data_IF_530507951073
#
_entry.id   IF_530507951073
#
_cell.length_a   1.000
_cell.length_b   1.000
_cell.length_c   1.000
_cell.angle_alpha   90.00
_cell.angle_beta   90.00
_cell.angle_gamma   90.00
#
_symmetry.space_group_name_H-M   'P 1'
#
loop_
_entity.id
_entity.type
_entity.pdbx_description
1 polymer ?
#
# COMPACT_ATOMS: atom_id res chain seq x y z
N UNK A 1 -36.76 11.73 2.52
CA UNK A 1 -35.72 11.46 1.54
C UNK A 1 -34.43 12.26 1.99
N UNK A 2 -33.81 11.65 3.18
CA UNK A 2 -32.30 12.39 3.38
C UNK A 2 -31.21 10.77 3.62
N UNK A 3 -31.83 10.12 4.42
CA UNK A 3 -30.88 8.97 4.42
C UNK A 3 -30.11 8.17 3.24
N UNK A 4 -30.74 8.51 1.62
CA UNK A 4 -29.97 8.40 0.89
C UNK A 4 -28.98 9.13 0.31
N UNK A 5 -29.26 10.14 0.48
CA UNK A 5 -28.21 11.20 0.15
C UNK A 5 -26.68 10.92 1.13
N UNK A 6 -26.91 10.82 2.52
CA UNK A 6 -26.08 11.00 3.07
C UNK A 6 -25.07 9.54 2.99
N UNK A 7 -25.93 8.44 2.60
CA UNK A 7 -25.31 7.27 2.08
C UNK A 7 -24.32 7.24 0.81
N UNK A 8 -24.84 7.85 0.10
CA UNK A 8 -24.51 8.18 -1.72
C UNK A 8 -23.02 9.22 -0.53
N UNK A 9 -23.25 10.25 -0.38
CA UNK A 9 -22.27 10.97 -0.02
C UNK A 9 -21.37 10.50 0.94
N UNK A 10 -21.24 9.64 1.22
CA UNK A 10 -20.52 9.25 2.40
C UNK A 10 -19.16 8.05 1.88
N UNK A 11 -20.31 7.06 0.66
CA UNK A 11 -19.19 6.15 -0.19
C UNK A 11 -18.35 6.97 -0.96
N UNK A 12 -18.95 7.98 -1.05
CA UNK A 12 -18.00 8.91 -2.04
C UNK A 12 -16.83 9.57 -1.41
N UNK A 13 -16.89 10.17 -0.81
CA UNK A 13 -16.25 10.51 0.07
C UNK A 13 -14.74 9.25 0.59
N UNK A 14 -15.26 8.02 1.08
CA UNK A 14 -14.12 7.38 1.08
C UNK A 14 -13.98 6.64 -0.27
N UNK A 15 -14.34 6.59 -0.98
CA UNK A 15 -13.77 6.06 -2.73
C UNK A 15 -12.70 7.39 -2.65
N UNK A 16 -13.08 8.63 -2.42
CA UNK A 16 -11.55 9.94 -2.65
C UNK A 16 -10.78 9.52 -1.41
N UNK A 17 -11.02 8.98 -0.65
CA UNK A 17 -9.83 8.45 0.38
C UNK A 17 -9.32 7.65 -0.12
N UNK A 18 -9.54 6.51 -0.38
CA UNK A 18 -8.57 5.53 -1.09
C UNK A 18 -8.15 5.53 -2.37
N UNK A 19 -8.66 6.29 -2.88
CA UNK A 19 -7.99 6.92 -4.31
C UNK A 19 -6.43 7.62 -3.94
N UNK A 20 -6.67 8.90 -2.88
CA UNK A 20 -5.79 9.32 -2.86
C UNK A 20 -4.41 8.15 -1.87
N UNK A 21 -5.08 7.27 -0.85
CA UNK A 21 -4.07 6.39 -0.41
C UNK A 21 -3.38 5.88 -1.08
N UNK A 22 -4.21 5.34 -2.62
CA UNK A 22 -3.00 4.53 -3.78
C UNK A 22 -2.39 5.25 -3.90
N UNK A 23 -2.93 7.20 -4.98
CA UNK A 23 -1.91 7.44 -5.33
C UNK A 23 -0.15 8.33 -4.60
N UNK A 24 -0.64 8.51 -3.08
CA UNK A 24 0.61 8.97 -2.50
C UNK A 24 1.40 7.74 -2.34
N UNK A 25 0.90 6.73 -2.09
CA UNK A 25 1.78 5.21 -2.10
C UNK A 25 2.22 5.10 -3.55
N UNK A 26 1.37 4.95 -4.88
CA UNK A 26 2.23 4.83 -5.87
C UNK A 26 3.44 6.21 -5.74
N UNK A 27 3.12 7.66 -5.57
CA UNK A 27 4.10 8.25 -5.26
C UNK A 27 5.40 8.15 -5.20
N UNK A 28 5.34 8.00 -3.74
CA UNK A 28 6.38 7.33 -2.88
C UNK A 28 7.40 6.41 -3.79
N UNK A 29 6.72 5.17 -3.98
CA UNK A 29 7.36 4.32 -4.80
C UNK A 29 7.68 4.29 -6.12
N UNK A 30 7.42 5.63 -6.79
CA UNK A 30 7.87 6.32 -8.04
C UNK A 30 9.07 7.24 -7.94
N UNK A 31 8.91 7.95 -6.88
CA UNK A 31 10.08 9.38 -6.30
C UNK A 31 10.95 8.25 -6.02
N UNK A 32 11.23 7.43 -4.93
CA UNK A 32 12.25 6.36 -4.54
C UNK A 32 12.77 5.60 -5.84
N UNK A 33 12.59 5.11 -6.65
CA UNK A 33 12.93 4.52 -7.79
C UNK A 33 13.29 5.24 -9.32
N UNK A 34 12.93 6.71 -8.82
CA UNK A 34 12.97 7.67 -10.26
C UNK A 34 12.21 6.99 -11.67
N UNK A 35 11.05 6.52 -11.79
CA UNK A 35 10.32 5.91 -12.13
C UNK A 35 8.92 6.11 -12.80
N UNK A 36 8.47 6.24 -13.86
CA UNK A 36 6.78 5.68 -14.00
C UNK A 36 6.59 4.77 -14.32
N UNK A 37 5.53 4.23 -13.69
CA UNK A 37 4.66 2.55 -13.79
C UNK A 37 4.08 2.37 -15.32
N UNK A 38 4.47 1.55 -15.66
CA UNK A 38 3.27 1.25 -16.98
C UNK A 38 1.71 0.31 -16.66
N UNK A 39 1.07 1.45 -16.44
CA UNK A 39 -0.60 1.25 -15.82
C UNK A 39 -1.27 -0.59 -16.87
N UNK A 40 -0.38 0.13 -17.81
CA UNK A 40 -1.45 -1.61 -18.95
C UNK A 40 -0.86 -3.01 -18.40
N UNK A 41 0.43 -3.06 -17.31
CA UNK A 41 1.15 -4.22 -17.01
C UNK A 41 0.43 -5.20 -16.20
N UNK A 42 0.21 -6.06 -15.64
CA UNK A 42 -0.37 -7.23 -15.24
C UNK A 42 0.50 -6.87 -13.71
N UNK A 43 1.52 -6.56 -13.67
CA UNK A 43 1.81 -6.58 -12.32
C UNK A 43 1.17 -5.49 -11.70
N UNK A 44 1.34 -3.73 -12.26
CA UNK A 44 0.78 -2.79 -11.96
C UNK A 44 -0.78 -3.34 -11.89
N UNK A 45 -1.56 -3.76 -12.22
CA UNK A 45 -3.10 -3.95 -11.97
C UNK A 45 -2.80 -4.63 -10.64
N UNK A 46 -2.18 -5.23 -10.69
CA UNK A 46 -2.41 -6.68 -9.16
C UNK A 46 -1.49 -5.79 -7.97
N UNK A 47 -0.69 -4.98 -8.19
CA UNK A 47 -0.22 -3.81 -6.98
C UNK A 47 -1.15 -3.15 -6.93
N UNK A 48 -2.06 -2.69 -7.56
CA UNK A 48 -3.40 -1.34 -6.93
C UNK A 48 -4.26 -1.88 -6.51
N UNK A 49 -4.55 -3.62 -7.05
CA UNK A 49 -5.59 -3.74 -6.61
C UNK A 49 -5.22 -4.69 -5.24
N UNK A 50 -3.99 -4.70 -4.58
CA UNK A 50 -4.01 -5.38 -3.61
C UNK A 50 -3.93 -3.91 -2.18
N UNK A 51 -3.22 -2.74 -3.27
CA UNK A 51 -3.08 -1.49 -2.33
C UNK A 51 -4.84 -1.30 -2.10
N UNK A 52 -5.96 -1.25 -3.11
CA UNK A 52 -6.56 -0.84 -2.87
C UNK A 52 -7.65 -1.17 -1.88
N UNK A 53 -7.56 -2.71 -1.92
CA UNK A 53 -8.38 -3.67 -0.78
C UNK A 53 -7.58 -3.38 0.63
N UNK A 54 -6.30 -3.46 1.32
CA UNK A 54 -5.46 -2.49 2.07
C UNK A 54 -6.11 -1.06 2.53
N UNK A 55 -6.09 -0.36 1.15
CA UNK A 55 -6.72 1.30 1.60
C UNK A 55 -8.13 1.17 2.29
N UNK A 56 -9.04 0.15 1.63
CA UNK A 56 -10.03 0.03 2.35
C UNK A 56 -10.32 -0.72 3.25
N UNK A 57 -9.31 -1.31 4.00
CA UNK A 57 -9.27 -1.94 5.47
C UNK A 57 -9.09 -0.53 6.48
N UNK A 58 -7.91 0.03 5.40
CA UNK A 58 -7.69 1.12 6.62
C UNK A 58 -8.68 2.15 7.11
N UNK A 59 -9.34 2.77 5.57
CA UNK A 59 -10.31 3.62 5.69
C UNK A 59 -11.48 3.14 6.91
N UNK A 60 -11.70 1.67 6.71
CA UNK A 60 -13.11 1.58 7.95
C UNK A 60 -12.75 1.11 9.15
N UNK A 61 -10.95 1.19 9.49
CA UNK A 61 -10.42 1.03 10.87
C UNK A 61 -10.68 -0.41 11.39
N UNK A 62 -10.21 -1.38 10.25
CA UNK A 62 -10.87 -2.56 10.71
C UNK A 62 -8.75 -3.03 10.86
N UNK A 63 -8.73 -3.04 12.34
CA UNK A 63 -7.37 -3.30 12.42
C UNK A 63 -6.82 -4.72 11.84
N UNK A 64 -5.52 -5.09 11.87
CA UNK A 64 -5.27 -6.26 10.91
C UNK A 64 -4.05 -6.10 11.75
N UNK A 65 -4.09 -7.00 13.05
CA UNK A 65 -3.09 -7.61 13.62
C UNK A 65 -2.32 -9.19 13.58
N UNK A 66 -1.31 -8.91 13.20
CA UNK A 66 -1.03 -10.40 12.48
C UNK A 66 0.90 -10.16 12.71
N UNK A 67 1.75 -10.79 14.08
CA UNK A 67 2.53 -10.88 14.15
C UNK A 67 3.25 -11.61 13.29
N UNK A 68 2.96 -12.70 12.33
CA UNK A 68 3.38 -14.01 11.17
C UNK A 68 4.53 -13.30 10.67
N UNK A 69 5.16 -14.17 9.98
CA UNK A 69 6.30 -12.93 8.97
C UNK A 69 7.16 -12.42 9.50
N UNK A 70 7.58 -12.40 10.88
CA UNK A 70 8.88 -11.77 11.18
C UNK A 70 10.01 -12.36 10.94
N UNK A 71 10.10 -13.53 10.82
CA UNK A 71 11.37 -14.13 10.11
C UNK A 71 11.45 -13.77 8.48
N UNK A 72 10.29 -14.19 8.06
CA UNK A 72 10.48 -13.70 6.62
C UNK A 72 10.47 -12.67 6.24
N UNK A 73 10.40 -11.54 6.81
CA UNK A 73 10.67 -9.63 7.03
C UNK A 73 11.91 -9.46 7.15
N UNK A 74 12.82 -9.91 8.66
CA UNK A 74 14.38 -10.08 8.26
C UNK A 74 15.06 -10.58 7.12
N UNK A 75 14.35 -11.40 6.50
CA UNK A 75 14.53 -12.27 5.15
C UNK A 75 14.76 -11.49 4.28
N UNK A 76 13.95 -10.57 3.74
CA UNK A 76 13.19 -9.91 2.80
C UNK A 76 14.73 -8.61 2.90
N UNK A 77 14.50 -7.93 4.25
CA UNK A 77 15.25 -6.77 4.58
C UNK A 77 16.91 -7.72 3.97
N UNK A 78 16.96 -8.68 4.23
CA UNK A 78 18.77 -8.74 4.10
C UNK A 78 19.02 -9.02 2.53
N UNK A 79 18.02 -9.55 1.72
CA UNK A 79 17.64 -10.55 0.21
C UNK A 79 17.22 -8.98 -0.55
N UNK A 80 16.77 -8.37 -0.62
CA UNK A 80 15.95 -7.18 -1.09
C UNK A 80 15.87 -6.04 -0.24
N UNK A 81 16.92 -5.37 0.18
CA UNK A 81 17.10 -4.07 0.94
C UNK A 81 16.34 -2.46 0.72
N UNK A 82 16.54 -2.80 -1.00
CA UNK A 82 16.04 -1.59 -1.81
C UNK A 82 14.67 -1.38 -1.36
N UNK A 83 14.18 -2.40 -1.79
CA UNK A 83 12.57 -2.71 -1.60
C UNK A 83 12.30 -2.40 -0.18
N UNK A 84 12.80 -3.24 0.54
CA UNK A 84 12.53 -2.96 2.22
C UNK A 84 12.64 -1.71 2.95
N UNK A 85 13.27 -0.64 2.23
CA UNK A 85 13.47 0.86 2.34
C UNK A 85 12.39 1.28 2.05
N UNK A 86 12.37 0.71 0.33
CA UNK A 86 11.00 1.82 -0.06
C UNK A 86 9.46 1.17 0.57
N UNK A 87 9.50 -0.38 0.68
CA UNK A 87 8.41 -0.33 1.81
C UNK A 87 8.30 0.16 3.44
N UNK A 88 9.50 0.63 3.66
CA UNK A 88 9.50 1.07 5.26
C UNK A 88 8.55 2.18 4.98
N UNK A 89 9.35 3.47 3.89
CA UNK A 89 8.80 4.83 3.57
C UNK A 89 7.42 5.09 3.52
N UNK A 90 6.41 3.81 2.97
CA UNK A 90 5.12 3.88 2.52
C UNK A 90 4.32 3.49 3.66
N UNK A 91 5.18 2.07 4.73
CA UNK A 91 4.90 2.20 6.05
C UNK A 91 4.70 3.18 7.13
N UNK A 92 5.74 4.38 7.12
CA UNK A 92 5.93 5.34 7.55
C UNK A 92 4.87 6.63 7.10
N UNK A 93 4.70 6.82 6.14
CA UNK A 93 3.19 7.58 5.48
C UNK A 93 1.95 7.07 6.25
N UNK A 94 1.64 5.80 6.02
CA UNK A 94 0.50 5.09 6.69
C UNK A 94 0.59 5.39 8.40
N UNK A 95 1.62 5.30 8.84
CA UNK A 95 1.77 5.15 10.42
C UNK A 95 1.55 7.12 10.78
N UNK A 96 1.64 7.78 9.98
CA UNK A 96 2.01 9.57 10.37
C UNK A 96 0.44 9.89 9.84
N UNK A 97 -0.06 9.38 8.71
CA UNK A 97 -1.10 9.76 8.20
C UNK A 97 -2.30 9.30 8.74
N UNK A 98 -2.34 8.07 9.17
CA UNK A 98 -3.95 7.11 9.52
C UNK A 98 -3.63 6.71 11.00
N UNK A 99 -2.26 7.02 11.69
CA UNK A 99 -2.19 6.35 12.91
C UNK A 99 -1.89 4.69 13.02
N UNK A 100 -1.93 3.66 11.83
CA UNK A 100 -2.03 2.62 11.56
C UNK A 100 -0.41 2.07 11.44
N UNK A 101 -0.26 0.75 12.38
CA UNK A 101 1.05 0.45 12.37
C UNK A 101 0.70 -0.73 11.18
N UNK A 102 1.79 -0.99 10.18
CA UNK A 102 1.62 -2.37 9.11
C UNK A 102 1.94 -3.43 9.62
N UNK A 103 1.77 -4.48 10.34
CA UNK A 103 2.08 -5.52 10.68
C UNK A 103 2.96 -6.35 9.52
N UNK A 104 4.18 -6.74 9.95
CA UNK A 104 5.19 -7.48 9.42
C UNK A 104 4.62 -8.44 7.88
N UNK A 105 3.73 -9.15 8.27
CA UNK A 105 3.15 -9.75 7.20
C UNK A 105 2.83 -8.78 6.35
N UNK A 106 1.87 -7.99 6.47
CA UNK A 106 1.69 -6.74 5.73
C UNK A 106 2.45 -6.03 4.89
N UNK A 107 3.89 -5.08 5.57
CA UNK A 107 5.37 -4.84 5.33
C UNK A 107 5.63 -5.92 3.74
N UNK A 108 5.66 -7.16 4.56
CA UNK A 108 5.97 -8.79 3.48
C UNK A 108 5.92 -8.41 1.83
N UNK A 109 4.28 -8.10 2.14
CA UNK A 109 3.32 -8.36 0.99
C UNK A 109 3.49 -7.07 0.27
N UNK A 110 3.72 -5.94 0.87
CA UNK A 110 3.90 -4.33 0.27
C UNK A 110 5.26 -4.83 -0.73
N UNK A 111 6.84 -5.10 -0.09
CA UNK A 111 7.72 -5.46 -0.26
C UNK A 111 7.71 -6.48 -1.19
N UNK A 112 6.66 -7.41 -1.36
CA UNK A 112 7.20 -8.31 -2.61
C UNK A 112 5.87 -7.44 -3.91
N UNK A 113 5.70 -7.23 -3.62
CA UNK A 113 4.89 -5.56 -4.80
C UNK A 113 5.16 -4.99 -5.73
N UNK A 114 6.17 -4.37 -4.63
CA UNK A 114 7.20 -2.93 -5.12
C UNK A 114 8.44 -3.91 -5.58
N UNK A 115 9.27 -5.18 -5.02
CA UNK A 115 10.01 -5.81 -6.10
C UNK A 115 9.46 -6.48 -7.29
N UNK A 116 8.10 -6.89 -7.45
CA UNK A 116 7.90 -7.36 -8.91
C UNK A 116 7.22 -5.91 -9.71
N UNK A 117 6.99 -4.45 -9.38
CA UNK A 117 7.20 -3.89 -10.23
C UNK A 117 8.47 -3.33 -10.61
N UNK A 118 9.28 -3.46 -9.66
CA UNK A 118 10.53 -2.93 -10.06
C UNK A 118 11.70 -3.72 -10.26
N UNK A 119 11.58 -4.76 -10.53
CA UNK A 119 12.16 -6.24 -11.22
C UNK A 119 13.09 -5.36 -11.95
N UNK A 120 12.88 -5.03 -13.18
CA UNK A 120 13.62 -4.70 -13.85
C UNK A 120 14.27 -3.64 -14.26
N UNK A 121 14.30 -2.50 -13.05
CA UNK A 121 14.71 -1.30 -12.64
C UNK A 121 16.27 -1.64 -11.99
N UNK A 122 17.51 -1.63 -12.68
CA UNK A 122 18.58 -1.62 -12.60
C UNK A 122 18.97 -0.61 -11.14
#
# INVERSE_FOLDING_TARGET
MHFVNANLENIFQESYRITGIIMKIEQIIQDYYSTEFNQDSIDYYRFITHVKLFAHRLVEGNEYHDEDDVDLLELMKKKYPREYQCGTRVADFIRLEYDYLLSPSELVYLIAHIRRLTKNLS
#
